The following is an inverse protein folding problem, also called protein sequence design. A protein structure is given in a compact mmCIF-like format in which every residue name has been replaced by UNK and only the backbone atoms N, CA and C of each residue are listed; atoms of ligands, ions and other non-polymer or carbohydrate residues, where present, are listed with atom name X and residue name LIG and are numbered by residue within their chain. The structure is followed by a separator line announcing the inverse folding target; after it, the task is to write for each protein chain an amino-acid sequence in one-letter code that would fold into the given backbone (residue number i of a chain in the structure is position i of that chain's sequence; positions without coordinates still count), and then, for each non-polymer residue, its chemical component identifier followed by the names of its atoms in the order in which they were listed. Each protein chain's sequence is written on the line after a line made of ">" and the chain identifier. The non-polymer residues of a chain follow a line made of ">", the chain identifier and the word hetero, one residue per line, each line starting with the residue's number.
data_IF_941217125021
#
_entry.id   IF_941217125021
#
_cell.length_a   1.000
_cell.length_b   1.000
_cell.length_c   1.000
_cell.angle_alpha   90.00
_cell.angle_beta   90.00
_cell.angle_gamma   90.00
#
_symmetry.space_group_name_H-M   'P 1'
#
loop_
_entity.id
_entity.type
_entity.pdbx_description
1 polymer ?
#
# COMPACT_ATOMS: atom_id res chain seq x y z
N UNK A 1 -1.89 -11.54 4.49
CA UNK A 1 -3.17 -10.88 4.47
C UNK A 1 -3.05 -10.50 2.77
N UNK A 2 -4.08 -10.60 2.13
CA UNK A 2 -4.33 -10.51 1.04
C UNK A 2 -4.21 -8.79 0.93
N UNK A 3 -4.19 -8.17 -0.35
CA UNK A 3 -4.53 -6.95 -0.54
C UNK A 3 -6.12 -6.65 -0.78
N UNK A 4 -6.86 -7.49 -1.25
CA UNK A 4 -8.54 -7.12 -0.88
C UNK A 4 -9.12 -7.60 0.05
N UNK A 5 -8.05 -8.04 1.11
CA UNK A 5 -8.57 -8.09 2.83
C UNK A 5 -8.34 -6.73 3.33
N UNK A 6 -7.54 -6.00 3.28
CA UNK A 6 -6.91 -5.15 3.60
C UNK A 6 -7.81 -3.47 3.00
N UNK A 7 -8.30 -3.87 1.88
CA UNK A 7 -9.09 -2.93 1.41
C UNK A 7 -10.85 -3.03 1.75
N UNK A 8 -11.12 -4.49 2.05
CA UNK A 8 -12.75 -4.47 2.70
C UNK A 8 -12.52 -3.84 4.20
N UNK A 9 -11.33 -4.23 4.41
CA UNK A 9 -11.63 -3.15 6.15
C UNK A 9 -11.36 -2.11 5.90
N UNK A 10 -10.80 -1.43 4.83
CA UNK A 10 -10.93 0.25 4.62
C UNK A 10 -12.00 0.60 4.98
N UNK A 11 -12.98 0.21 3.76
CA UNK A 11 -14.30 0.23 2.99
C UNK A 11 -15.11 0.22 4.27
N UNK A 12 -14.56 -0.98 5.22
CA UNK A 12 -15.92 -0.88 6.90
C UNK A 12 -15.44 0.29 7.65
N UNK A 13 -14.13 0.67 7.68
CA UNK A 13 -13.51 1.74 8.50
C UNK A 13 -13.91 2.90 8.40
N UNK A 14 -14.26 3.78 6.91
CA UNK A 14 -14.97 4.45 6.30
C UNK A 14 -16.08 4.70 5.74
N UNK A 15 -16.35 3.61 4.91
CA UNK A 15 -17.93 4.06 4.77
C UNK A 15 -17.70 4.37 3.22
N UNK A 16 -16.30 4.45 2.47
CA UNK A 16 -15.89 4.48 1.09
C UNK A 16 -16.17 3.26 0.32
N UNK A 17 -17.07 3.37 -0.60
CA UNK A 17 -16.63 2.48 -1.80
C UNK A 17 -15.86 2.17 -2.76
N UNK A 18 -14.70 1.02 -2.34
CA UNK A 18 -13.45 0.59 -3.56
C UNK A 18 -14.35 -0.29 -4.40
N UNK A 19 -13.15 -0.53 -5.54
CA UNK A 19 -13.53 -1.59 -6.35
C UNK A 19 -12.54 -1.92 -6.35
N UNK A 20 -12.06 -3.46 -6.29
CA UNK A 20 -10.71 -4.45 -6.37
C UNK A 20 -11.03 -4.84 -7.99
N UNK A 21 -10.09 -4.06 -8.58
CA UNK A 21 -9.69 -4.42 -10.08
C UNK A 21 -8.37 -5.43 -10.06
N UNK A 22 -8.56 -6.30 -11.08
CA UNK A 22 -7.33 -7.21 -11.44
C UNK A 22 -6.83 -6.40 -12.91
N UNK A 23 -5.32 -5.93 -12.45
CA UNK A 23 -5.56 -5.40 -13.91
C UNK A 23 -4.10 -5.89 -14.28
N UNK A 24 -3.54 -6.67 -15.51
CA UNK A 24 -1.91 -5.95 -15.97
C UNK A 24 -1.18 -5.74 -15.83
N UNK A 25 0.49 -5.63 -15.30
CA UNK A 25 1.44 -4.62 -14.95
C UNK A 25 1.30 -4.19 -15.90
N UNK A 26 1.38 -4.18 -17.41
CA UNK A 26 1.27 -2.99 -17.69
C UNK A 26 0.54 -2.24 -18.13
N UNK A 27 -0.52 -2.24 -17.84
CA UNK A 27 -1.62 -1.71 -17.64
C UNK A 27 -1.56 -0.71 -16.39
N UNK A 28 -1.54 -1.44 -15.47
CA UNK A 28 -1.41 -0.59 -13.88
C UNK A 28 -0.18 0.42 -14.00
N UNK A 29 0.77 -0.20 -14.35
CA UNK A 29 2.16 1.14 -15.03
C UNK A 29 1.66 1.95 -15.68
N UNK A 30 0.97 1.94 -16.75
CA UNK A 30 0.45 3.11 -17.34
C UNK A 30 -0.56 3.76 -16.83
N UNK A 31 -1.65 3.39 -15.78
CA UNK A 31 -1.96 3.78 -14.76
C UNK A 31 -1.78 4.52 -14.11
N UNK A 32 -0.87 4.60 -13.54
CA UNK A 32 0.33 4.87 -12.63
C UNK A 32 1.11 6.08 -13.11
N UNK A 33 1.38 5.87 -14.02
CA UNK A 33 2.19 7.28 -15.14
C UNK A 33 1.36 7.83 -15.29
N UNK A 34 0.53 7.36 -15.64
CA UNK A 34 -0.67 8.93 -16.45
C UNK A 34 -1.24 9.93 -15.32
N UNK A 35 -1.26 9.27 -14.14
CA UNK A 35 -1.73 10.07 -13.14
C UNK A 35 -0.76 11.08 -11.84
N UNK A 36 0.38 10.74 -12.92
CA UNK A 36 1.93 11.38 -11.89
C UNK A 36 2.62 10.85 -11.49
N UNK A 37 2.93 9.56 -11.90
CA UNK A 37 3.38 8.47 -10.73
C UNK A 37 5.19 9.16 -11.19
N UNK A 38 5.63 9.30 -10.61
CA UNK A 38 7.37 9.87 -11.44
C UNK A 38 7.89 8.48 -11.53
N UNK A 39 8.74 8.80 -12.54
CA UNK A 39 10.06 7.29 -12.82
C UNK A 39 10.96 6.80 -12.11
N UNK A 40 11.28 8.25 -11.41
CA UNK A 40 12.33 8.02 -10.58
C UNK A 40 12.67 9.06 -9.46
N UNK A 41 13.18 8.42 -8.32
CA UNK A 41 13.22 9.22 -6.58
C UNK A 41 14.17 10.50 -6.93
N UNK A 42 15.00 10.52 -7.57
CA UNK A 42 15.97 11.43 -7.72
C UNK A 42 15.53 12.92 -7.88
N UNK A 43 14.44 12.89 -8.92
CA UNK A 43 14.24 14.01 -9.73
C UNK A 43 13.30 13.89 -9.96
N UNK A 44 12.19 12.93 -9.68
CA UNK A 44 10.61 12.81 -9.71
C UNK A 44 9.66 14.02 -9.12
N UNK A 45 8.97 14.29 -9.78
CA UNK A 45 7.67 15.65 -9.59
C UNK A 45 6.64 14.87 -8.48
N UNK A 46 6.30 15.23 -7.74
CA UNK A 46 5.82 14.41 -6.40
C UNK A 46 4.65 15.29 -5.99
N UNK A 47 4.40 16.21 -6.32
CA UNK A 47 3.53 17.42 -6.27
C UNK A 47 2.19 17.38 -6.39
N UNK A 48 1.82 16.49 -7.26
CA UNK A 48 0.63 15.58 -7.60
C UNK A 48 0.06 14.48 -7.09
N UNK A 49 0.96 13.83 -5.98
CA UNK A 49 0.60 12.78 -5.28
C UNK A 49 0.58 12.80 -3.61
N UNK A 50 0.04 12.22 -2.88
CA UNK A 50 0.33 12.46 -1.72
C UNK A 50 1.72 11.73 -0.66
N UNK A 51 2.37 10.26 -1.68
CA UNK A 51 3.03 9.42 -2.02
C UNK A 51 4.15 9.68 -2.40
N UNK A 52 5.24 9.16 -1.57
CA UNK A 52 6.82 9.53 -2.60
C UNK A 52 7.44 8.40 -2.93
N UNK A 53 6.81 7.53 -3.81
CA UNK A 53 7.27 6.60 -4.54
C UNK A 53 7.45 6.71 -5.80
N UNK A 54 8.36 6.14 -6.67
CA UNK A 54 8.50 6.30 -8.13
C UNK A 54 7.78 4.79 -8.60
N UNK A 55 7.76 4.87 -10.15
CA UNK A 55 7.09 3.13 -10.48
C UNK A 55 8.20 2.18 -10.47
N UNK A 56 9.52 2.34 -10.33
CA UNK A 56 10.12 1.03 -9.91
C UNK A 56 9.87 0.65 -8.30
N UNK A 57 9.53 1.76 -7.70
CA UNK A 57 9.11 1.17 -6.10
C UNK A 57 7.60 -0.20 -6.12
N UNK A 58 6.75 0.97 -6.70
CA UNK A 58 5.54 0.09 -6.58
C UNK A 58 5.61 -1.15 -7.99
N UNK A 59 5.87 -0.89 -8.58
CA UNK A 59 6.61 -2.59 -9.57
C UNK A 59 7.52 -3.44 -8.50
N UNK A 60 8.65 -3.16 -8.15
CA UNK A 60 9.30 -3.96 -7.31
C UNK A 60 8.76 -4.41 -6.17
N UNK A 61 7.90 -3.55 -5.19
CA UNK A 61 7.24 -4.14 -3.99
C UNK A 61 5.99 -5.20 -4.64
N UNK A 62 5.68 -4.71 -6.13
CA UNK A 62 4.51 -5.79 -6.48
C UNK A 62 4.72 -7.28 -6.40
N UNK A 63 6.06 -7.22 -7.39
CA UNK A 63 6.82 -8.39 -8.05
C UNK A 63 7.00 -9.43 -6.47
N UNK A 64 7.70 -8.75 -5.28
CA UNK A 64 8.62 -9.19 -3.95
C UNK A 64 7.26 -9.86 -3.17
N UNK A 65 5.65 -9.32 -3.63
CA UNK A 65 4.72 -9.71 -3.00
C UNK A 65 4.28 -11.28 -3.74
N UNK A 66 3.93 -10.60 -4.89
CA UNK A 66 3.89 -12.01 -5.33
C UNK A 66 4.19 -13.21 -5.91
N UNK A 67 5.88 -13.31 -5.60
CA UNK A 67 6.34 -14.19 -5.94
C UNK A 67 6.54 -15.07 -4.36
N UNK A 68 6.14 -13.94 -3.69
CA UNK A 68 5.94 -14.82 -2.15
C UNK A 68 7.10 -14.34 -1.22
N UNK A 69 8.00 -13.36 -1.78
CA UNK A 69 9.65 -13.10 -1.03
C UNK A 69 9.22 -12.51 0.43
N UNK A 70 8.22 -11.99 0.75
CA UNK A 70 7.49 -11.43 1.80
C UNK A 70 6.12 -12.58 2.71
N UNK A 71 6.11 -14.13 2.34
CA UNK A 71 5.61 -14.75 3.23
C UNK A 71 5.98 -15.44 4.88
N UNK A 72 7.37 -15.00 4.58
CA UNK A 72 8.04 -15.13 6.22
C UNK A 72 7.65 -14.23 7.04
N UNK A 73 7.19 -14.88 8.34
CA UNK A 73 6.51 -14.32 9.86
C UNK A 73 7.97 -14.52 10.97
N UNK A 74 8.31 -13.72 11.89
CA UNK A 74 9.33 -13.82 12.52
C UNK A 74 8.77 -13.40 13.86
N UNK A 75 9.12 -13.81 15.37
CA UNK A 75 9.22 -12.86 16.47
C UNK A 75 9.83 -11.82 16.80
N UNK A 76 10.62 -11.66 15.98
CA UNK A 76 11.87 -10.77 16.01
C UNK A 76 11.38 -9.04 16.72
N UNK A 77 10.32 -8.89 16.88
CA UNK A 77 9.83 -7.51 17.14
C UNK A 77 9.88 -7.71 19.16
N UNK A 78 8.89 -8.49 19.32
CA UNK A 78 8.79 -9.92 20.45
C UNK A 78 10.07 -9.91 21.04
N UNK A 79 11.22 -10.52 20.61
CA UNK A 79 12.22 -10.76 20.93
C UNK A 79 13.42 -9.66 21.39
N UNK A 80 13.52 -8.25 20.40
CA UNK A 80 13.89 -7.84 20.70
C UNK A 80 13.29 -6.76 21.53
N UNK A 81 12.52 -6.15 21.54
CA UNK A 81 11.86 -5.27 22.07
C UNK A 81 11.02 -5.74 23.24
N UNK A 82 10.67 -6.81 23.67
CA UNK A 82 9.52 -7.01 24.81
C UNK A 82 7.91 -6.89 24.16
N UNK A 83 8.25 -6.21 23.34
CA UNK A 83 6.27 -6.08 23.05
C UNK A 83 6.07 -6.86 22.07
N UNK A 84 4.87 -7.26 22.10
CA UNK A 84 3.80 -7.65 20.50
C UNK A 84 4.19 -6.48 19.32
N UNK A 85 4.35 -7.09 18.25
CA UNK A 85 3.90 -6.14 16.81
C UNK A 85 2.75 -5.44 17.21
N UNK A 86 2.65 -4.30 16.84
CA UNK A 86 1.31 -3.37 16.62
C UNK A 86 0.54 -4.33 15.12
N UNK A 87 -0.73 -4.45 15.25
CA UNK A 87 -1.43 -4.83 13.99
C UNK A 87 -1.32 -3.96 12.85
N UNK A 88 -1.25 -4.42 11.39
CA UNK A 88 -1.50 -3.15 10.30
C UNK A 88 -2.70 -2.24 10.98
N UNK A 89 -4.00 -3.00 11.46
CA UNK A 89 -5.41 -2.31 11.93
C UNK A 89 -5.20 -1.27 12.62
N UNK A 90 -4.34 -1.80 14.19
CA UNK A 90 -4.39 -0.43 15.07
C UNK A 90 -3.05 0.30 14.59
N UNK A 91 -2.26 0.10 13.85
CA UNK A 91 -1.48 1.02 13.50
C UNK A 91 -1.87 2.47 12.11
N UNK A 92 -2.94 1.62 11.00
CA UNK A 92 -3.80 2.82 10.05
C UNK A 92 -4.66 3.45 10.39
N UNK A 93 -5.47 3.30 11.85
CA UNK A 93 -6.44 3.97 12.67
C UNK A 93 -5.57 4.84 12.98
N UNK A 94 -4.70 5.33 13.09
CA UNK A 94 -4.18 6.46 13.66
C UNK A 94 -3.90 7.55 12.39
N UNK A 95 -3.82 7.46 11.49
CA UNK A 95 -4.76 8.10 10.42
C UNK A 95 -5.62 8.19 9.88
N UNK A 96 -6.66 7.55 10.62
CA UNK A 96 -7.79 7.68 10.57
C UNK A 96 -8.42 9.08 9.61
N UNK A 97 -7.91 10.19 10.17
CA UNK A 97 -8.56 11.66 9.93
C UNK A 97 -8.25 11.85 8.30
N UNK A 98 -7.16 11.00 7.37
CA UNK A 98 -6.44 10.95 6.30
C UNK A 98 -7.42 10.05 5.55
N UNK A 99 -8.05 9.47 5.73
CA UNK A 99 -9.00 8.26 4.99
C UNK A 99 -10.19 8.68 4.25
N UNK A 100 -9.81 8.32 2.66
CA UNK A 100 -11.93 8.63 2.27
C UNK A 100 -12.60 8.64 2.81
N UNK A 101 -13.54 9.65 2.78
CA UNK A 101 -14.67 9.46 3.22
C UNK A 101 -15.74 9.38 2.34
N UNK A 102 -16.96 8.87 2.44
CA UNK A 102 -18.01 8.65 2.21
C UNK A 102 -18.52 9.88 0.42
N UNK A 103 -19.03 9.52 -0.36
CA UNK A 103 -19.67 10.25 -1.07
C UNK A 103 -20.87 11.05 -0.53
#
# INVERSE_FOLDING_TARGET
>A
MQQKDLMEWMCQQTGYKCEYVDMPDEELTKWWLDHGLPTDMATGDFSQLPMKLCIGDAICCGEMLGNGSMNSVSDTVEKLTGRKPTSYQEYLLKYKDIFPKPE
#
